data_IF_332440432237
#
_entry.id   IF_332440432237
#
_cell.length_a   1.000
_cell.length_b   1.000
_cell.length_c   1.000
_cell.angle_alpha   90.00
_cell.angle_beta   90.00
_cell.angle_gamma   90.00
#
_symmetry.space_group_name_H-M   'P 1'
#
loop_
_entity.id
_entity.type
_entity.pdbx_description
1 polymer ?
#
# COMPACT_ATOMS: atom_id res chain seq x y z
N UNK A 1 6.82 6.79 -16.22
CA UNK A 1 7.48 6.08 -14.63
C UNK A 1 7.10 6.80 -13.89
N UNK A 2 7.35 6.06 -12.96
CA UNK A 2 6.50 6.70 -11.33
C UNK A 2 7.85 7.56 -10.67
N UNK A 3 9.29 7.53 -11.44
CA UNK A 3 10.66 8.30 -10.51
C UNK A 3 11.00 8.93 -11.76
N UNK A 4 11.35 10.62 -11.87
CA UNK A 4 11.87 11.61 -12.08
C UNK A 4 13.42 10.82 -12.35
N UNK A 5 13.96 11.32 -13.49
CA UNK A 5 15.47 10.86 -13.83
C UNK A 5 15.73 9.60 -13.77
N UNK A 6 15.22 8.56 -14.21
CA UNK A 6 15.27 6.96 -14.26
C UNK A 6 15.25 6.46 -12.37
N UNK A 7 14.83 7.28 -11.42
CA UNK A 7 14.71 6.81 -9.97
C UNK A 7 16.16 6.53 -9.56
N UNK A 8 17.08 7.59 -10.11
CA UNK A 8 18.96 7.55 -9.49
C UNK A 8 18.67 8.01 -7.86
N UNK A 9 17.64 8.69 -7.52
CA UNK A 9 17.70 9.07 -6.17
C UNK A 9 16.89 8.45 -5.34
N UNK A 10 15.91 7.57 -5.73
CA UNK A 10 15.07 6.81 -5.24
C UNK A 10 15.39 5.30 -5.31
N UNK A 11 16.76 5.07 -6.30
CA UNK A 11 17.53 3.46 -5.45
C UNK A 11 18.11 3.73 -4.57
N UNK A 12 18.71 4.69 -4.18
CA UNK A 12 19.92 5.22 -3.09
C UNK A 12 19.11 5.29 -1.73
N UNK A 13 17.70 6.21 -1.96
CA UNK A 13 17.30 5.80 -0.83
C UNK A 13 16.28 4.66 -0.25
N UNK A 14 16.38 3.87 -1.41
CA UNK A 14 15.68 2.58 -1.68
C UNK A 14 16.70 1.70 -0.84
N UNK A 15 17.98 1.96 -1.26
CA UNK A 15 18.80 0.66 -0.81
C UNK A 15 19.66 1.15 0.48
N UNK A 16 19.34 2.16 1.12
CA UNK A 16 19.38 2.54 2.42
C UNK A 16 18.39 2.07 3.70
N UNK A 17 16.89 2.13 2.89
CA UNK A 17 15.58 1.61 3.49
C UNK A 17 15.75 -0.19 3.75
N UNK A 18 16.26 -1.00 2.31
CA UNK A 18 16.75 -2.47 2.60
C UNK A 18 17.42 -2.93 3.27
N UNK A 19 18.81 -1.95 3.26
CA UNK A 19 19.93 -2.29 4.27
C UNK A 19 19.62 -2.12 5.40
N UNK A 20 18.86 -0.69 6.13
CA UNK A 20 18.27 -0.86 7.74
C UNK A 20 17.04 -2.09 7.84
N UNK A 21 16.04 -2.50 7.27
CA UNK A 21 15.36 -3.70 7.22
C UNK A 21 16.20 -4.81 7.39
N UNK A 22 17.44 -5.15 6.67
CA UNK A 22 18.08 -6.24 6.57
C UNK A 22 18.86 -6.67 8.11
N UNK A 23 19.05 -5.54 8.53
CA UNK A 23 19.74 -5.90 10.00
C UNK A 23 18.72 -6.38 11.29
N UNK A 24 17.47 -6.53 10.72
CA UNK A 24 16.60 -6.90 11.63
C UNK A 24 15.73 -8.21 11.02
N UNK A 25 15.48 -8.45 9.57
CA UNK A 25 14.93 -9.03 8.85
C UNK A 25 15.17 -9.73 7.88
N UNK A 26 14.56 -11.17 7.20
CA UNK A 26 15.25 -11.09 5.94
C UNK A 26 14.78 -10.48 4.76
N UNK A 27 15.37 -9.87 3.95
CA UNK A 27 14.64 -8.87 2.35
C UNK A 27 14.80 -10.07 1.55
N UNK A 28 13.69 -9.79 0.53
CA UNK A 28 13.50 -10.89 -0.82
C UNK A 28 13.79 -9.42 -1.69
N UNK A 29 14.27 -9.21 -2.47
CA UNK A 29 13.90 -8.64 -3.81
C UNK A 29 13.95 -9.03 -5.01
N UNK A 30 12.69 -8.55 -5.59
CA UNK A 30 12.30 -8.90 -6.49
C UNK A 30 12.77 -8.53 -7.92
N UNK A 31 13.53 -8.83 -9.10
CA UNK A 31 14.61 -8.03 -9.99
C UNK A 31 14.75 -9.04 -10.90
N UNK A 32 14.75 -8.88 -12.13
CA UNK A 32 14.57 -9.35 -13.48
C UNK A 32 16.38 -9.55 -13.38
N UNK A 33 16.55 -10.43 -14.38
CA UNK A 33 17.98 -11.04 -14.73
C UNK A 33 18.73 -9.56 -15.24
N UNK A 34 18.40 -8.99 -16.22
CA UNK A 34 18.95 -7.62 -16.73
C UNK A 34 19.28 -7.22 -15.84
N UNK A 35 18.98 -6.53 -14.72
CA UNK A 35 18.88 -5.26 -13.97
C UNK A 35 19.76 -6.10 -12.45
N UNK A 36 19.98 -7.52 -12.51
CA UNK A 36 20.16 -8.04 -11.12
C UNK A 36 22.22 -7.45 -11.16
N UNK A 37 22.66 -7.03 -11.75
CA UNK A 37 24.26 -6.53 -11.60
C UNK A 37 24.06 -5.56 -10.80
N UNK A 38 22.94 -4.36 -11.81
CA UNK A 38 22.82 -3.08 -11.11
C UNK A 38 22.11 -3.14 -9.55
N UNK A 39 21.89 -4.30 -9.33
CA UNK A 39 20.37 -4.54 -7.53
C UNK A 39 21.82 -5.29 -6.98
N UNK A 40 22.78 -5.05 -7.24
CA UNK A 40 24.41 -6.18 -6.77
C UNK A 40 25.49 -5.23 -6.15
N UNK A 41 25.37 -4.01 -7.17
CA UNK A 41 25.42 -3.02 -6.90
C UNK A 41 25.37 -1.65 -5.80
N UNK A 42 24.00 -1.41 -5.63
CA UNK A 42 23.53 -1.25 -4.68
C UNK A 42 23.25 -1.70 -3.05
N UNK A 43 23.21 -3.34 -2.97
CA UNK A 43 22.75 -4.16 -1.79
C UNK A 43 24.05 -5.40 -1.80
N UNK A 44 24.62 -5.47 -2.82
CA UNK A 44 25.72 -6.48 -2.40
C UNK A 44 24.53 -7.85 -1.53
N UNK A 45 25.30 -8.71 -0.59
CA UNK A 45 24.60 -10.26 -0.10
C UNK A 45 23.38 -9.46 1.02
N UNK A 46 23.28 -8.14 1.47
CA UNK A 46 22.29 -7.95 2.09
C UNK A 46 21.20 -8.33 1.94
N UNK A 47 20.35 -9.37 0.73
CA UNK A 47 19.46 -9.36 0.35
C UNK A 47 19.02 -10.50 -0.14
N UNK A 48 18.24 -11.29 -0.42
CA UNK A 48 18.05 -12.71 -1.15
C UNK A 48 17.42 -12.44 -2.87
N UNK A 49 17.85 -12.36 -3.37
CA UNK A 49 17.53 -11.96 -4.94
C UNK A 49 16.32 -13.28 -5.37
N UNK A 50 15.59 -13.11 -6.16
CA UNK A 50 14.47 -13.22 -6.91
C UNK A 50 14.47 -13.40 -8.41
N UNK A 51 14.45 -14.01 -9.09
CA UNK A 51 13.87 -13.50 -10.36
C UNK A 51 13.10 -13.68 -10.91
N UNK A 52 11.84 -12.17 -10.37
CA UNK A 52 10.29 -12.05 -10.60
C UNK A 52 10.21 -10.68 -11.14
N UNK A 53 10.10 -11.08 -12.49
CA UNK A 53 9.56 -9.81 -13.19
C UNK A 53 8.70 -8.87 -12.39
N UNK A 54 8.82 -7.63 -12.41
CA UNK A 54 7.36 -6.51 -12.02
C UNK A 54 7.82 -5.92 -13.11
N UNK A 55 6.37 -4.82 -13.55
CA UNK A 55 6.03 -3.79 -14.00
C UNK A 55 6.27 -2.00 -13.13
N UNK A 56 5.68 -2.16 -12.03
CA UNK A 56 6.25 -1.37 -11.48
C UNK A 56 7.25 -1.75 -9.61
N UNK A 57 7.39 -1.05 -8.79
CA UNK A 57 8.15 -1.40 -7.53
C UNK A 57 7.35 -1.35 -6.57
N UNK A 58 5.82 -1.69 -6.55
CA UNK A 58 4.77 -1.55 -5.74
C UNK A 58 4.69 -2.60 -5.11
N UNK A 59 5.53 -3.27 -4.30
CA UNK A 59 5.70 -4.23 -3.42
C UNK A 59 4.32 -4.51 -1.86
N UNK A 60 4.13 -3.68 -1.72
CA UNK A 60 2.92 -3.60 -0.77
C UNK A 60 1.62 -4.17 -1.55
N UNK A 61 1.59 -3.46 -3.08
CA UNK A 61 0.23 -3.62 -3.30
C UNK A 61 -0.22 -5.28 -4.50
N UNK A 62 1.28 -5.33 -4.97
CA UNK A 62 1.51 -6.35 -5.56
C UNK A 62 1.59 -7.79 -5.45
N UNK A 63 2.93 -7.73 -4.04
CA UNK A 63 2.27 -8.88 -3.18
C UNK A 63 1.35 -9.68 -2.56
N UNK A 64 1.91 -10.86 -2.19
CA UNK A 64 0.77 -11.62 -1.43
C UNK A 64 0.34 -10.77 -0.31
N UNK A 65 -1.28 -11.12 0.30
CA UNK A 65 -1.08 -10.90 2.15
C UNK A 65 -0.90 -12.23 2.51
N UNK A 66 -0.37 -12.31 3.58
CA UNK A 66 0.54 -13.70 4.10
C UNK A 66 -0.53 -13.14 5.12
N UNK A 67 -1.09 -14.58 5.88
CA UNK A 67 -1.81 -15.17 6.64
C UNK A 67 -1.05 -16.13 7.49
N UNK A 68 -0.79 -16.17 9.22
CA UNK A 68 0.00 -16.66 9.53
C UNK A 68 -1.03 -17.34 10.71
N UNK A 69 -1.20 -18.76 11.06
CA UNK A 69 -1.94 -19.29 12.36
C UNK A 69 -1.70 -19.50 13.14
N UNK A 70 -2.22 -19.93 14.37
CA UNK A 70 -1.42 -20.42 15.73
C UNK A 70 0.12 -20.97 15.62
N UNK A 71 -0.10 -22.00 14.60
CA UNK A 71 0.91 -23.11 14.42
C UNK A 71 2.33 -21.80 13.81
N UNK A 72 1.90 -21.08 13.68
CA UNK A 72 2.76 -20.17 12.59
C UNK A 72 3.12 -20.86 11.32
N UNK A 73 2.00 -21.67 10.59
CA UNK A 73 2.03 -21.75 9.08
C UNK A 73 1.27 -20.82 8.74
N UNK A 74 1.73 -20.81 7.31
CA UNK A 74 1.60 -19.16 6.16
C UNK A 74 0.44 -19.86 4.91
N UNK A 75 -0.20 -19.09 4.52
CA UNK A 75 -0.49 -18.91 3.40
C UNK A 75 -0.42 -17.78 3.18
N UNK A 76 0.11 -17.94 1.22
CA UNK A 76 -0.07 -16.37 0.81
C UNK A 76 -1.41 -16.58 0.20
N UNK A 77 -2.43 -15.51 0.16
CA UNK A 77 -3.07 -14.79 -0.71
C UNK A 77 -3.38 -14.11 -2.15
N UNK A 78 -3.57 -14.75 -2.96
CA UNK A 78 -3.62 -14.23 -4.36
C UNK A 78 -4.04 -13.25 -4.93
N UNK A 79 -4.95 -12.27 -4.92
CA UNK A 79 -5.80 -11.24 -5.52
C UNK A 79 -5.23 -10.68 -6.76
N UNK A 80 -6.49 -10.73 -7.61
CA UNK A 80 -5.93 -9.79 -8.62
C UNK A 80 -5.54 -8.07 -8.72
N UNK A 81 -4.44 -7.81 -9.19
CA UNK A 81 -3.93 -6.81 -9.49
C UNK A 81 -3.96 -6.27 -10.51
N UNK A 82 -4.62 -4.81 -10.94
CA UNK A 82 -4.96 -3.97 -12.22
C UNK A 82 -4.57 -2.49 -12.10
N UNK A 83 -3.21 -2.34 -11.79
CA UNK A 83 -2.58 -1.04 -11.81
C UNK A 83 -3.47 -0.01 -10.84
N UNK A 84 -4.13 -0.86 -10.14
CA UNK A 84 -4.76 0.40 -9.31
C UNK A 84 -6.60 0.85 -10.21
N UNK A 85 -6.64 0.66 -10.92
CA UNK A 85 -8.10 0.69 -11.50
C UNK A 85 -8.53 0.32 -13.24
N UNK A 86 -7.25 -0.45 -13.51
CA UNK A 86 -7.57 -0.91 -14.79
C UNK A 86 -7.80 0.06 -15.93
N UNK A 87 -8.98 -0.48 -16.73
CA UNK A 87 -9.49 0.26 -17.44
C UNK A 87 -10.55 1.77 -17.18
N UNK A 88 -10.38 1.51 -16.09
CA UNK A 88 -11.06 3.00 -15.68
C UNK A 88 -10.11 4.39 -15.22
N UNK A 89 -9.55 4.22 -14.51
CA UNK A 89 -8.43 4.99 -14.02
C UNK A 89 -7.43 4.08 -13.78
N UNK A 90 -7.00 2.72 -14.13
CA UNK A 90 -5.25 2.46 -13.94
C UNK A 90 -4.03 3.55 -14.13
N UNK A 91 -3.13 3.20 -13.22
CA UNK A 91 -1.91 4.23 -13.27
C UNK A 91 -1.01 3.97 -14.51
N UNK A 92 -1.63 2.68 -14.76
CA UNK A 92 -0.53 2.15 -16.78
C UNK A 92 -1.41 0.85 -17.02
N UNK A 93 -0.70 0.34 -18.43
CA UNK A 93 -2.01 -0.38 -19.17
C UNK A 93 -1.25 -1.95 -18.57
N UNK A 94 -0.02 -1.94 -18.93
CA UNK A 94 0.71 -3.03 -18.96
C UNK A 94 1.06 -3.40 -17.42
N UNK A 95 0.22 -4.44 -16.79
CA UNK A 95 0.56 -4.53 -15.46
C UNK A 95 0.44 -6.30 -15.30
N UNK A 96 0.65 -6.46 -16.21
CA UNK A 96 0.56 -8.92 -16.36
C UNK A 96 1.47 -9.26 -15.43
N UNK A 97 2.77 -8.67 -15.06
CA UNK A 97 3.89 -9.06 -14.41
C UNK A 97 3.76 -8.73 -12.99
N UNK A 98 3.19 -7.38 -13.11
CA UNK A 98 2.60 -7.19 -11.08
C UNK A 98 2.06 -7.97 -10.98
N UNK A 99 0.70 -8.11 -11.44
CA UNK A 99 -0.51 -9.22 -11.00
C UNK A 99 -0.12 -10.98 -10.98
N UNK A 100 1.48 -11.16 -12.06
CA UNK A 100 1.47 -12.60 -11.23
C UNK A 100 2.61 -12.22 -9.94
N UNK A 101 2.63 -11.22 -9.58
CA UNK A 101 3.93 -11.18 -8.30
C UNK A 101 3.48 -12.34 -7.14
N UNK A 102 2.42 -12.44 -6.78
CA UNK A 102 2.05 -12.98 -5.49
C UNK A 102 1.66 -14.32 -5.38
N UNK A 103 1.90 -15.18 -6.51
CA UNK A 103 1.73 -16.66 -7.40
C UNK A 103 3.12 -16.66 -7.67
N UNK A 104 4.25 -16.15 -8.22
CA UNK A 104 5.49 -16.44 -8.16
C UNK A 104 6.36 -16.25 -6.90
N UNK A 105 6.27 -15.08 -6.17
CA UNK A 105 6.69 -15.40 -4.91
C UNK A 105 6.05 -16.74 -4.26
N UNK A 106 5.02 -17.02 -3.89
CA UNK A 106 4.80 -17.85 -2.92
C UNK A 106 5.25 -18.81 -3.81
N UNK A 107 5.16 -19.14 -5.16
CA UNK A 107 5.69 -20.63 -5.46
C UNK A 107 7.87 -20.57 -5.56
N UNK A 108 8.51 -19.46 -5.41
CA UNK A 108 9.50 -18.89 -4.96
C UNK A 108 9.98 -20.05 -3.20
N UNK A 109 9.00 -19.26 -2.88
CA UNK A 109 9.07 -19.81 -1.31
C UNK A 109 8.70 -21.30 -0.82
N UNK A 110 8.03 -21.89 -1.73
CA UNK A 110 7.05 -22.99 -1.18
C UNK A 110 6.15 -22.73 -0.84
N UNK A 111 5.11 -21.40 -0.85
CA UNK A 111 4.29 -21.27 0.29
C UNK A 111 2.89 -21.61 -0.44
N UNK A 112 1.82 -22.63 0.70
CA UNK A 112 0.59 -22.51 0.33
C UNK A 112 -0.06 -21.19 -0.27
N UNK A 113 -1.31 -21.42 -1.41
CA UNK A 113 -1.39 -20.42 -2.02
C UNK A 113 -3.17 -20.68 -1.73
N UNK A 114 -4.17 -19.57 -1.51
CA UNK A 114 -5.25 -18.97 -1.42
C UNK A 114 -5.51 -18.02 -3.12
N UNK A 115 -6.38 -19.04 -3.85
CA UNK A 115 -6.49 -18.27 -5.43
C UNK A 115 -7.57 -17.12 -4.84
N UNK A 116 -7.65 -15.79 -4.74
CA UNK A 116 -8.84 -14.92 -4.47
C UNK A 116 -8.93 -14.19 -5.78
N UNK A 117 -8.46 -14.47 -6.88
CA UNK A 117 -9.01 -13.97 -8.38
C UNK A 117 -10.13 -14.59 -8.75
N UNK A 118 -10.60 -13.95 -9.23
CA UNK A 118 -10.63 -12.63 -9.94
C UNK A 118 -11.11 -11.38 -9.10
N UNK A 119 -11.30 -11.13 -7.87
CA UNK A 119 -11.37 -10.29 -6.53
C UNK A 119 -10.10 -9.22 -6.82
N UNK A 120 -10.43 -8.03 -7.26
CA UNK A 120 -9.32 -6.88 -6.89
C UNK A 120 -9.22 -6.40 -5.75
N UNK A 121 -7.96 -6.61 -5.41
CA UNK A 121 -7.33 -6.38 -3.89
C UNK A 121 -5.55 -5.70 -4.24
N UNK A 122 -5.42 -5.09 -3.45
CA UNK A 122 -3.75 -4.09 -3.19
C UNK A 122 -3.79 -4.22 -1.59
N UNK A 123 -2.36 -4.33 -1.10
CA UNK A 123 -1.87 -4.60 0.35
C UNK A 123 -2.98 -3.56 0.85
N UNK A 124 -2.29 -2.20 -0.37
CA UNK A 124 -1.98 -0.85 0.44
C UNK A 124 -3.73 -0.66 0.84
N UNK A 125 -4.63 -1.38 0.30
CA UNK A 125 -6.12 -1.22 0.60
C UNK A 125 -6.39 -1.73 1.83
N UNK A 126 -5.50 -2.21 2.47
CA UNK A 126 -6.42 -2.60 3.94
C UNK A 126 -5.37 -2.15 4.94
N UNK A 127 -5.75 -2.81 6.01
CA UNK A 127 -4.68 -2.00 7.44
C UNK A 127 -5.35 -3.32 8.19
N UNK A 128 -4.79 -4.22 8.95
CA UNK A 128 -5.42 -5.04 9.80
C UNK A 128 -4.26 -4.94 11.61
N UNK A 129 -5.54 -5.12 12.40
CA UNK A 129 -4.79 -5.14 13.86
C UNK A 129 -4.18 -6.76 14.07
N UNK A 130 -4.57 -7.51 13.42
CA UNK A 130 -3.55 -8.60 13.57
C UNK A 130 -4.31 -9.65 14.64
N UNK A 131 -6.20 -8.93 15.02
CA UNK A 131 -6.57 -9.29 15.97
C UNK A 131 -8.12 -9.40 15.61
N UNK A 132 -8.48 -9.38 13.98
CA UNK A 132 -9.66 -9.41 13.25
C UNK A 132 -10.25 -8.65 12.86
N UNK A 133 -9.47 -7.06 13.53
CA UNK A 133 -10.25 -5.94 12.90
C UNK A 133 -9.55 -5.70 11.61
N UNK A 134 -9.96 -5.38 10.27
CA UNK A 134 -9.58 -4.84 9.22
C UNK A 134 -9.96 -3.07 9.21
N UNK A 135 -9.63 -2.23 8.40
CA UNK A 135 -9.72 -0.99 8.06
C UNK A 135 -9.31 -1.12 6.31
N UNK A 136 -10.18 0.03 6.26
CA UNK A 136 -10.49 0.14 4.69
C UNK A 136 -11.54 1.39 4.19
N UNK A 137 -10.87 1.82 3.23
CA UNK A 137 -11.58 2.88 2.77
C UNK A 137 -12.77 2.86 1.43
N UNK A 138 -14.01 3.52 1.82
CA UNK A 138 -15.04 3.71 0.51
C UNK A 138 -14.39 3.80 -0.66
N UNK A 139 -13.77 4.95 -0.95
CA UNK A 139 -13.44 5.48 -1.80
C UNK A 139 -12.48 4.89 -2.63
N UNK A 140 -11.36 3.70 -1.83
CA UNK A 140 -10.71 2.67 -2.28
C UNK A 140 -11.75 1.59 -3.12
N UNK A 141 -12.20 0.66 -2.23
CA UNK A 141 -12.84 -0.78 -2.65
C UNK A 141 -14.13 -0.65 -3.22
N UNK A 142 -14.61 0.90 -2.90
CA UNK A 142 -16.31 1.05 -4.17
C UNK A 142 -15.71 1.85 -5.43
N UNK A 143 -14.35 2.16 -6.09
CA UNK A 143 -14.51 2.28 -6.74
C UNK A 143 -14.77 1.56 -7.78
N UNK A 144 -15.46 2.21 -9.10
CA UNK A 144 -15.10 1.51 -10.28
C UNK A 144 -14.40 0.91 -10.82
N UNK A 145 -13.28 0.99 -10.91
CA UNK A 145 -11.95 0.70 -11.01
C UNK A 145 -11.63 -0.37 -10.13
N UNK A 146 -12.15 -0.78 -9.68
CA UNK A 146 -11.86 -2.36 -8.34
C UNK A 146 -13.10 -3.80 -8.41
N UNK A 147 -13.79 -3.64 -8.05
CA UNK A 147 -14.86 -4.76 -7.88
C UNK A 147 -16.31 -4.19 -8.31
N UNK A 148 -16.84 -3.97 -9.36
CA UNK A 148 -17.77 -2.29 -9.40
C UNK A 148 -19.25 -3.80 -9.75
N UNK A 149 -18.96 -5.18 -9.70
CA UNK A 149 -20.12 -5.97 -9.84
C UNK A 149 -20.17 -6.75 -8.54
N UNK A 150 -19.66 -6.34 -8.05
CA UNK A 150 -20.06 -6.42 -6.54
C UNK A 150 -20.75 -5.48 -4.96
N UNK A 151 -21.58 -5.70 -4.33
CA UNK A 151 -22.54 -5.26 -3.66
C UNK A 151 -21.40 -4.71 -2.24
N UNK A 152 -21.04 -3.72 -1.72
CA UNK A 152 -20.68 -3.41 -0.27
C UNK A 152 -20.53 -4.31 0.90
N UNK A 153 -21.42 -5.33 0.69
CA UNK A 153 -21.92 -6.38 1.57
C UNK A 153 -20.51 -7.87 0.92
N UNK A 154 -20.85 -7.85 -0.35
CA UNK A 154 -20.25 -9.02 -0.88
C UNK A 154 -18.93 -8.80 -0.96
N UNK A 155 -18.33 -7.46 -1.30
CA UNK A 155 -16.81 -7.50 -0.83
C UNK A 155 -16.52 -7.32 0.98
N UNK A 156 -17.00 -6.76 1.69
CA UNK A 156 -17.14 -7.12 3.05
C UNK A 156 -16.52 -8.73 3.47
N UNK A 157 -17.60 -9.56 2.83
CA UNK A 157 -17.84 -10.52 2.97
C UNK A 157 -16.56 -11.26 2.72
N UNK A 158 -16.12 -11.12 1.22
CA UNK A 158 -14.82 -11.35 0.58
C UNK A 158 -14.13 -11.42 1.35
N UNK A 159 -13.37 -10.15 2.10
CA UNK A 159 -11.92 -9.46 3.03
C UNK A 159 -12.64 -10.53 4.41
N UNK A 160 -13.55 -10.91 5.04
CA UNK A 160 -13.45 -11.30 6.33
C UNK A 160 -13.26 -12.92 5.79
N UNK A 161 -14.04 -13.47 4.65
CA UNK A 161 -13.08 -15.14 4.51
C UNK A 161 -11.97 -15.02 4.50
N UNK A 162 -11.47 -14.16 3.54
CA UNK A 162 -10.20 -14.23 2.70
C UNK A 162 -8.92 -14.06 3.45
N UNK A 163 -9.11 -12.80 4.83
CA UNK A 163 -8.23 -13.25 5.64
C UNK A 163 -8.57 -13.04 7.01
N UNK A 164 -9.69 -14.30 7.52
CA UNK A 164 -9.97 -14.53 8.65
C UNK A 164 -10.09 -13.44 9.74
N UNK A 165 -10.75 -12.28 9.14
CA UNK A 165 -11.47 -11.26 9.80
C UNK A 165 -12.69 -11.54 10.32
N UNK A 166 -12.84 -10.42 11.65
CA UNK A 166 -13.96 -11.03 12.35
C UNK A 166 -14.79 -9.51 11.89
N UNK A 167 -14.45 -8.19 11.60
CA UNK A 167 -15.01 -6.99 11.24
C UNK A 167 -13.88 -5.88 10.62
N UNK A 168 -14.66 -5.67 9.36
CA UNK A 168 -14.59 -4.50 8.56
C UNK A 168 -15.02 -3.09 8.79
N UNK A 169 -14.04 -2.13 9.00
CA UNK A 169 -14.19 -0.55 9.71
C UNK A 169 -13.89 0.07 7.86
N UNK A 170 -15.32 0.44 7.51
CA UNK A 170 -14.97 1.12 6.18
C UNK A 170 -14.82 3.15 6.91
N UNK A 171 -13.53 3.48 6.17
CA UNK A 171 -13.35 4.83 6.57
C UNK A 171 -13.84 5.71 5.15
N UNK A 172 -14.66 6.65 5.26
CA UNK A 172 -15.11 7.56 4.19
C UNK A 172 -13.98 7.79 3.41
N UNK A 173 -13.10 8.38 3.91
CA UNK A 173 -11.81 8.76 2.75
C UNK A 173 -10.51 8.28 3.10
N UNK A 174 -9.39 8.75 2.10
CA UNK A 174 -8.15 8.42 2.07
C UNK A 174 -7.29 9.66 2.64
N UNK A 175 -6.37 9.65 1.79
CA UNK A 175 -5.42 11.15 1.62
C UNK A 175 -6.11 11.78 0.29
N UNK A 176 -6.45 13.28 0.62
CA UNK A 176 -7.04 13.89 -0.72
C UNK A 176 -5.63 14.16 -1.56
N UNK A 177 -6.27 13.87 -3.19
CA UNK A 177 -5.63 13.34 -4.50
C UNK A 177 -5.02 11.91 -4.19
N UNK A 178 -5.01 10.94 -3.86
CA UNK A 178 -4.32 9.71 -3.61
C UNK A 178 -4.48 9.18 -5.16
N UNK A 179 -3.40 9.03 -6.06
CA UNK A 179 -3.86 8.28 -7.60
C UNK A 179 -4.43 6.61 -6.64
N UNK A 180 -4.10 5.83 -5.88
CA UNK A 180 -4.30 4.64 -6.26
C UNK A 180 -6.33 4.34 -5.27
N UNK A 181 -6.71 5.47 -5.60
CA UNK A 181 -8.42 6.05 -4.78
C UNK A 181 -8.21 6.20 -3.30
N UNK A 182 -7.43 6.37 -2.66
CA UNK A 182 -6.90 6.96 -1.53
C UNK A 182 -7.19 5.88 -0.47
N UNK A 183 -6.05 4.87 -0.82
CA UNK A 183 -5.63 3.69 0.16
C UNK A 183 -5.72 4.06 1.50
N UNK A 184 -6.14 2.76 2.26
CA UNK A 184 -6.05 3.55 3.68
C UNK A 184 -5.10 3.33 4.34
N UNK A 185 -3.77 2.51 3.80
CA UNK A 185 -2.52 3.06 4.64
C UNK A 185 -1.97 4.10 3.98
N UNK A 186 -1.88 4.99 3.68
CA UNK A 186 -1.95 6.68 3.99
C UNK A 186 -2.52 7.32 4.80
N UNK A 187 -3.75 7.03 5.20
CA UNK A 187 -4.77 8.05 6.08
C UNK A 187 -4.81 7.51 7.49
N UNK A 188 -4.85 6.08 7.68
CA UNK A 188 -4.75 4.85 9.00
C UNK A 188 -3.83 3.94 9.07
N UNK A 189 -3.77 3.93 10.49
CA UNK A 189 -2.82 2.38 10.70
C UNK A 189 -2.73 2.13 11.87
N UNK A 190 -3.11 1.11 12.51
CA UNK A 190 -2.74 -0.08 13.43
C UNK A 190 -1.24 0.42 14.41
N UNK A 191 -1.48 0.69 15.61
CA UNK A 191 -0.09 0.70 15.90
C UNK A 191 0.23 -0.12 16.93
N UNK A 192 -1.26 -0.85 17.85
CA UNK A 192 -1.43 -1.67 18.84
C UNK A 192 -2.81 -1.79 18.95
N UNK A 193 -3.00 -2.62 19.75
CA UNK A 193 -4.90 -3.34 19.91
C UNK A 193 -5.51 -2.26 20.59
N UNK A 194 -6.35 -1.93 19.53
CA UNK A 194 -7.54 -1.04 19.62
C UNK A 194 -7.03 0.72 19.80
N UNK A 195 -5.70 0.53 18.82
CA UNK A 195 -4.82 1.78 18.79
C UNK A 195 -4.81 1.98 17.70
N UNK A 196 -5.13 3.31 17.53
CA UNK A 196 -4.15 4.02 15.96
C UNK A 196 -4.12 5.36 15.48
N UNK A 197 -3.26 5.53 14.49
CA UNK A 197 -2.80 6.92 14.16
C UNK A 197 -3.92 7.36 12.90
N UNK A 198 -3.96 8.37 12.69
CA UNK A 198 -5.03 8.92 11.29
C UNK A 198 -3.75 9.63 11.49
N UNK A 199 -4.03 10.13 9.36
CA UNK A 199 -3.46 10.96 8.95
C UNK A 199 -4.04 12.26 9.58
N UNK A 200 -3.64 13.82 9.99
CA UNK A 200 -4.15 14.67 10.27
C UNK A 200 -3.68 16.11 10.18
N UNK A 201 -4.97 17.33 9.58
CA UNK A 201 -3.96 18.66 9.64
C UNK A 201 -5.06 19.62 10.14
N UNK A 202 -4.73 20.37 11.12
CA UNK A 202 -5.54 21.66 11.77
C UNK A 202 -5.84 22.86 10.70
N UNK A 203 -5.54 22.29 9.43
CA UNK A 203 -5.66 23.77 8.21
C UNK A 203 -7.01 23.60 7.53
N UNK A 204 -7.97 24.17 8.38
CA UNK A 204 -9.58 24.45 8.02
C UNK A 204 -9.53 24.48 6.37
N UNK A 205 -8.49 25.16 5.66
CA UNK A 205 -8.50 25.52 4.45
C UNK A 205 -8.02 24.27 3.35
N UNK A 206 -7.36 23.44 4.23
CA UNK A 206 -7.06 22.15 3.66
C UNK A 206 -8.39 20.98 2.99
N UNK A 207 -8.46 20.76 2.09
CA UNK A 207 -9.44 19.21 1.55
C UNK A 207 -9.13 18.41 2.74
N UNK A 208 -7.97 18.22 3.03
CA UNK A 208 -7.72 17.07 4.02
C UNK A 208 -8.28 17.06 5.20
N UNK A 209 -8.56 18.58 6.03
CA UNK A 209 -9.11 18.68 7.31
C UNK A 209 -10.94 18.10 7.48
N UNK A 210 -11.33 18.31 6.39
CA UNK A 210 -12.55 17.65 6.41
C UNK A 210 -12.98 15.86 6.11
N UNK A 211 -11.73 15.51 5.33
CA UNK A 211 -11.62 14.24 5.30
C UNK A 211 -11.40 13.32 6.63
N UNK A 212 -10.23 13.72 6.82
CA UNK A 212 -9.60 13.48 7.99
C UNK A 212 -10.84 13.54 9.48
N UNK A 213 -11.65 14.81 9.47
CA UNK A 213 -13.06 14.80 10.18
C UNK A 213 -13.88 14.13 10.24
N UNK A 214 -14.33 13.49 9.33
CA UNK A 214 -15.30 12.67 8.87
C UNK A 214 -14.74 11.25 9.60
N UNK A 215 -13.21 10.93 8.97
CA UNK A 215 -12.89 9.43 9.32
C UNK A 215 -12.95 9.53 11.14
N UNK A 216 -12.22 10.53 11.86
CA UNK A 216 -12.13 10.78 12.98
C UNK A 216 -13.28 10.80 14.04
N UNK A 217 -14.37 11.14 13.56
CA UNK A 217 -15.60 11.24 13.79
C UNK A 217 -16.51 9.36 13.56
N UNK A 218 -16.17 8.81 12.70
CA UNK A 218 -16.55 7.74 12.36
C UNK A 218 -15.64 6.58 13.57
N UNK A 219 -14.44 6.62 13.71
CA UNK A 219 -13.88 6.07 14.95
C UNK A 219 -13.79 6.31 15.65
N UNK A 220 -14.40 7.44 16.59
CA UNK A 220 -14.65 7.55 17.85
C UNK A 220 -15.95 6.85 18.01
N UNK A 221 -16.85 6.71 17.16
CA UNK A 221 -17.70 5.99 17.47
C UNK A 221 -17.67 4.54 17.46
N UNK A 222 -16.91 3.82 16.68
CA UNK A 222 -16.48 2.85 16.61
C UNK A 222 -15.81 1.62 17.69
N UNK A 223 -16.00 0.12 17.34
CA UNK A 223 -15.04 -0.51 18.45
C UNK A 223 -14.37 -1.18 17.23
N UNK A 224 -13.28 -2.05 17.88
CA UNK A 224 -12.54 -3.06 17.02
C UNK A 224 -13.75 -4.61 17.41
N UNK A 225 -13.13 -5.84 16.56
CA UNK A 225 -13.53 -6.99 16.57
C UNK A 225 -14.13 -7.34 18.22
N UNK A 226 -13.04 -7.22 18.73
CA UNK A 226 -12.97 -7.75 20.95
C UNK A 226 -14.07 -6.59 21.00
N UNK A 227 -14.51 -5.82 20.72
CA UNK A 227 -15.50 -4.93 21.52
C UNK A 227 -14.92 -3.69 22.33
N UNK A 228 -13.62 -2.91 21.81
CA UNK A 228 -12.50 -2.52 22.06
C UNK A 228 -12.59 -1.22 21.60
N UNK A 229 -13.50 0.47 22.63
CA UNK A 229 -12.77 1.91 21.88
C UNK A 229 -11.61 1.69 21.12
N UNK A 230 -11.31 3.05 19.86
CA UNK A 230 -10.19 3.41 20.06
C UNK A 230 -9.46 4.16 20.37
N UNK A 231 -8.02 4.47 20.33
CA UNK A 231 -7.16 4.94 21.04
C UNK A 231 -7.08 5.83 20.08
N UNK A 232 -7.56 7.13 19.55
CA UNK A 232 -7.15 7.64 18.14
C UNK A 232 -5.98 8.70 18.28
N UNK A 233 -4.74 8.78 17.65
CA UNK A 233 -3.89 9.52 17.58
C UNK A 233 -3.30 10.17 16.39
N UNK A 234 -4.30 11.63 16.22
CA UNK A 234 -3.68 12.70 15.25
C UNK A 234 -2.36 12.96 14.60
N UNK A 235 -1.84 11.91 13.76
CA UNK A 235 -0.60 12.28 13.25
C UNK A 235 -0.45 13.34 11.80
N UNK A 236 0.14 14.68 12.29
CA UNK A 236 0.05 15.35 11.22
C UNK A 236 0.56 15.10 10.02
N UNK A 237 0.09 15.19 8.47
CA UNK A 237 0.19 15.61 7.59
C UNK A 237 1.76 16.51 7.54
N UNK A 238 2.27 16.56 6.16
CA UNK A 238 3.77 17.61 5.80
C UNK A 238 2.64 18.94 5.82
N UNK A 239 3.56 19.91 6.72
CA UNK A 239 2.75 20.74 6.79
C UNK A 239 3.52 21.95 5.83
N UNK A 240 4.28 21.87 4.79
CA UNK A 240 4.15 21.97 3.67
C UNK A 240 3.84 21.52 2.79
N UNK A 241 3.11 21.23 1.63
CA UNK A 241 2.19 20.47 0.12
C UNK A 241 3.75 20.18 -0.57
N UNK A 242 3.14 18.98 -1.03
CA UNK A 242 4.30 18.45 -1.00
C UNK A 242 3.50 18.22 -3.23
N UNK A 243 4.59 18.69 -3.64
CA UNK A 243 4.10 19.47 -5.33
C UNK A 243 5.01 19.17 -6.24
N UNK A 244 4.78 18.38 -7.47
CA UNK A 244 5.54 18.37 -8.73
C UNK A 244 6.35 19.59 -8.80
N UNK A 245 7.72 19.82 -9.01
CA UNK A 245 8.33 20.87 -9.46
C UNK A 245 8.64 21.16 -11.03
N UNK A 246 8.81 22.36 -11.55
CA UNK A 246 9.27 22.11 -12.55
C UNK A 246 10.33 21.71 -13.09
N UNK A 247 11.42 22.05 -11.87
CA UNK A 247 12.65 21.35 -12.32
C UNK A 247 12.39 19.29 -12.02
N UNK A 248 11.33 19.10 -11.90
CA UNK A 248 11.01 17.44 -12.14
C UNK A 248 10.38 17.00 -13.28
N UNK A 249 10.06 17.74 -13.90
CA UNK A 249 8.76 17.11 -14.90
C UNK A 249 10.05 16.91 -16.54
N UNK A 250 11.49 17.54 -16.67
CA UNK A 250 11.81 17.01 -17.78
C UNK A 250 12.60 15.34 -16.97
N UNK A 251 12.65 14.90 -16.09
CA UNK A 251 13.15 13.82 -15.12
C UNK A 251 12.07 12.33 -15.54
N UNK A 252 10.77 12.80 -15.70
CA UNK A 252 9.56 11.87 -16.50
C UNK A 252 9.78 11.55 -17.06
N UNK A 253 9.36 10.14 -17.69
CA UNK A 253 9.35 9.36 -18.45
C UNK A 253 8.36 8.38 -18.89
N UNK A 254 7.17 9.24 -19.82
CA UNK A 254 6.04 8.07 -19.83
C UNK A 254 5.60 7.08 -20.69
N UNK A 255 5.05 6.61 -20.25
CA UNK A 255 4.22 5.12 -21.13
C UNK A 255 2.79 5.62 -22.08
N UNK A 256 2.92 4.81 -22.82
CA UNK A 256 1.51 5.22 -23.45
C UNK A 256 0.43 5.11 -22.79
N UNK A 257 -0.70 5.92 -22.75
CA UNK A 257 -1.35 5.70 -21.60
C UNK A 257 -1.23 6.40 -20.02
N UNK A 258 0.16 6.82 -19.59
CA UNK A 258 0.43 7.21 -18.37
C UNK A 258 -0.03 9.22 -18.41
N UNK A 259 -0.78 9.06 -17.44
CA UNK A 259 -1.30 10.69 -17.39
C UNK A 259 0.14 11.23 -16.84
N UNK A 260 0.11 12.92 -17.58
CA UNK A 260 1.81 13.38 -17.37
C UNK A 260 1.17 14.05 -16.25
N UNK A 261 2.43 14.49 -15.84
CA UNK A 261 2.56 14.92 -14.16
C UNK A 261 2.78 17.04 -15.06
N UNK A 262 2.13 17.26 -14.03
CA UNK A 262 2.33 19.27 -14.13
C UNK A 262 2.64 19.42 -13.04
N UNK A 263 3.60 20.68 -13.08
CA UNK A 263 3.95 21.44 -12.30
C UNK A 263 2.79 22.46 -11.03
N UNK A 264 3.26 22.05 -9.47
CA UNK A 264 1.72 22.50 -8.92
C UNK A 264 0.89 21.44 -8.71
N UNK A 265 1.19 20.13 -9.22
CA UNK A 265 0.20 18.56 -8.69
C UNK A 265 0.51 18.75 -7.77
N UNK A 266 -0.59 18.35 -6.63
CA UNK A 266 -0.01 18.07 -5.39
C UNK A 266 -0.22 16.47 -5.43
N UNK A 267 0.92 16.02 -4.41
CA UNK A 267 1.24 14.59 -4.17
C UNK A 267 0.78 13.93 -2.87
N UNK A 268 0.53 12.98 -2.69
CA UNK A 268 -0.57 12.25 -1.73
C UNK A 268 0.54 12.33 -0.28
N UNK A 269 1.10 13.19 0.51
CA UNK A 269 2.35 12.67 0.89
C UNK A 269 1.31 12.56 2.43
N UNK A 270 1.79 11.15 3.38
CA UNK A 270 1.74 11.16 4.48
C UNK A 270 2.27 10.43 5.30
N UNK A 271 2.83 10.69 6.75
CA UNK A 271 3.82 10.16 7.39
C UNK A 271 3.21 8.72 7.84
N UNK A 272 1.57 8.57 7.36
CA UNK A 272 1.00 7.08 7.86
C UNK A 272 1.20 6.00 7.43
N UNK A 273 2.09 5.90 5.84
CA UNK A 273 2.19 5.06 5.42
C UNK A 273 4.29 4.66 5.96
N UNK A 274 4.20 4.58 7.05
CA UNK A 274 5.32 4.08 7.72
C UNK A 274 5.56 2.39 7.69
N UNK A 275 6.66 1.67 7.37
CA UNK A 275 6.83 0.57 8.30
C UNK A 275 7.72 0.29 9.32
N UNK A 276 7.03 -1.21 10.20
CA UNK A 276 7.36 -1.19 11.82
C UNK A 276 8.08 -2.81 11.39
N UNK A 277 9.54 -2.40 11.36
CA UNK A 277 10.63 -3.73 11.31
C UNK A 277 11.00 -4.38 12.65
N UNK A 278 11.18 -5.41 12.78
CA UNK A 278 11.63 -5.96 14.00
C UNK A 278 13.07 -5.32 14.47
N UNK A 279 13.59 -4.41 14.23
CA UNK A 279 14.43 -3.35 15.04
C UNK A 279 14.35 -1.48 14.96
N UNK A 280 13.15 -1.37 13.56
CA UNK A 280 13.74 0.01 12.93
C UNK A 280 11.91 0.46 12.48
N UNK A 281 11.35 1.51 13.48
CA UNK A 281 10.21 2.30 12.22
C UNK A 281 10.88 3.03 11.22
N UNK A 282 10.47 2.98 9.85
CA UNK A 282 10.65 3.79 9.14
C UNK A 282 9.38 4.57 8.67
N UNK A 283 9.89 5.45 8.86
CA UNK A 283 9.06 6.86 8.30
C UNK A 283 9.32 7.44 7.11
N UNK A 284 8.08 8.21 6.34
CA UNK A 284 8.19 8.89 5.07
C UNK A 284 9.47 10.65 5.99
N UNK A 285 9.34 10.83 5.16
CA UNK A 285 10.63 12.30 4.78
C UNK A 285 9.75 13.51 4.55
#
# INVERSE_FOLDING_TARGET
>A
GSWPFQGKATKAAFSQIIKTIAEGERVYLLVEQDYLAEAQDYLGDSVIYLDIPTNDAWARDTGPTILINDKREKLAVDWSFNAWGGAVDGLYQDYEADDQVATRFAEALDMPVYDAKPFVLEGGAIHSDGQGTILVTESCLLSPGRNPHLSREEIENTLLECLGAEKVIWLPYGIYQDETNEHVDNVAAFVGPAELVLAWTDDKSDPQYAMSAADFALLEKEIDAKGRHFIIHKLPIPAVRQVVTEEDLPGYIYEEGEEERYAGERLAASYVNFYIANKVVLVPQ
#
